data_IF_433606300999
#
_entry.id   IF_433606300999
#
_cell.length_a   1.000
_cell.length_b   1.000
_cell.length_c   1.000
_cell.angle_alpha   90.00
_cell.angle_beta   90.00
_cell.angle_gamma   90.00
#
_symmetry.space_group_name_H-M   'P 1'
#
loop_
_entity.id
_entity.type
_entity.pdbx_description
1 polymer ?
#
# COMPACT_ATOMS: atom_id res chain seq x y z
N UNK A 1 16.35 29.42 61.48
CA UNK A 1 15.44 28.75 61.16
C UNK A 1 15.89 28.55 59.24
N UNK A 2 17.12 28.59 58.84
CA UNK A 2 17.09 28.72 57.62
C UNK A 2 18.17 27.72 57.02
N UNK A 3 18.83 26.92 57.73
CA UNK A 3 19.52 25.91 57.03
C UNK A 3 19.02 24.87 56.47
N UNK A 4 18.09 24.22 57.11
CA UNK A 4 17.35 23.22 56.87
C UNK A 4 16.04 23.30 55.40
N UNK A 5 15.54 24.25 55.58
CA UNK A 5 15.28 24.65 54.46
C UNK A 5 15.90 24.79 52.49
N UNK A 6 17.01 25.00 52.70
CA UNK A 6 17.90 25.19 51.55
C UNK A 6 18.52 23.72 51.44
N UNK A 7 18.84 23.23 52.37
CA UNK A 7 18.98 21.76 51.94
C UNK A 7 17.90 20.70 51.13
N UNK A 8 16.65 20.90 51.56
CA UNK A 8 15.71 20.32 51.07
C UNK A 8 15.07 20.65 49.60
N UNK A 9 15.58 22.05 49.54
CA UNK A 9 15.46 22.80 47.95
C UNK A 9 16.53 22.22 47.37
N UNK A 10 17.79 22.31 47.39
CA UNK A 10 18.97 21.21 46.53
C UNK A 10 18.51 19.97 46.46
N UNK A 11 18.50 19.07 47.50
CA UNK A 11 17.75 17.62 47.16
C UNK A 11 16.63 17.63 46.02
N UNK A 12 15.59 18.57 46.20
CA UNK A 12 14.77 18.46 45.21
C UNK A 12 15.05 18.87 43.94
N UNK A 13 15.94 20.10 43.77
CA UNK A 13 16.15 20.22 42.42
C UNK A 13 17.30 19.50 41.77
N UNK A 14 17.91 18.14 42.37
CA UNK A 14 18.91 17.22 42.04
C UNK A 14 17.85 15.95 41.35
N UNK A 15 16.70 15.86 42.19
CA UNK A 15 15.97 15.06 42.01
C UNK A 15 14.80 15.59 40.51
N UNK A 16 14.67 16.33 39.97
CA UNK A 16 14.20 16.95 39.15
C UNK A 16 15.10 16.93 37.80
N UNK A 17 16.46 17.12 37.89
CA UNK A 17 17.50 17.06 37.09
C UNK A 17 17.55 15.59 36.66
N UNK A 18 17.23 14.54 37.77
CA UNK A 18 17.99 12.92 37.35
C UNK A 18 16.56 12.44 36.76
N UNK A 19 15.09 13.14 36.93
CA UNK A 19 14.26 12.62 36.38
C UNK A 19 13.61 13.01 35.07
N UNK A 20 14.39 14.55 34.48
CA UNK A 20 14.33 14.69 33.34
C UNK A 20 15.17 14.32 32.49
N UNK A 21 16.13 13.84 33.05
CA UNK A 21 17.23 13.37 32.36
C UNK A 21 17.20 11.76 31.55
N UNK A 22 15.96 11.05 32.12
CA UNK A 22 16.01 9.70 32.33
C UNK A 22 14.24 9.70 31.06
N UNK A 23 13.82 10.35 31.23
CA UNK A 23 12.52 10.33 30.25
C UNK A 23 13.53 10.90 28.50
N UNK A 24 14.08 11.81 28.02
CA UNK A 24 14.67 11.44 27.30
C UNK A 24 15.64 10.63 26.46
N UNK A 25 16.19 9.40 27.03
CA UNK A 25 16.70 8.15 26.39
C UNK A 25 16.07 7.73 25.99
N UNK A 26 14.27 7.23 26.49
CA UNK A 26 13.73 5.95 25.59
C UNK A 26 12.99 6.76 24.60
N UNK A 27 13.24 7.42 24.32
CA UNK A 27 12.43 8.45 22.83
C UNK A 27 13.04 8.65 21.45
N UNK A 28 14.44 8.76 22.04
CA UNK A 28 15.53 8.85 20.80
C UNK A 28 15.24 10.46 19.90
N UNK A 29 14.44 11.26 20.50
CA UNK A 29 14.19 12.47 20.31
C UNK A 29 14.07 13.57 20.97
N UNK A 30 14.20 14.75 20.91
CA UNK A 30 14.51 16.02 21.70
C UNK A 30 13.37 16.50 21.92
N UNK A 31 12.81 17.43 23.29
CA UNK A 31 11.08 18.07 22.76
C UNK A 31 11.28 19.16 22.12
N UNK A 32 11.70 19.92 21.05
CA UNK A 32 11.59 21.01 20.57
C UNK A 32 11.53 20.44 18.94
N UNK A 33 11.40 19.28 18.46
CA UNK A 33 11.10 19.05 17.11
C UNK A 33 9.68 17.98 17.23
N UNK A 34 8.70 18.43 18.13
CA UNK A 34 7.45 17.57 17.95
C UNK A 34 6.46 17.89 16.74
N UNK A 35 6.77 19.57 16.62
CA UNK A 35 5.77 20.40 15.72
C UNK A 35 6.10 19.21 14.07
N UNK A 36 7.20 19.04 13.70
CA UNK A 36 7.52 18.95 12.61
C UNK A 36 7.10 17.20 12.12
N UNK A 37 6.89 16.61 13.05
CA UNK A 37 6.52 14.99 12.92
C UNK A 37 5.10 14.44 13.72
N UNK A 38 4.77 15.44 14.24
CA UNK A 38 3.30 14.97 14.58
C UNK A 38 2.17 15.68 13.56
N UNK A 39 2.51 15.83 12.81
CA UNK A 39 1.83 16.18 11.41
C UNK A 39 1.59 15.72 10.33
N UNK A 40 1.84 14.77 9.78
CA UNK A 40 2.28 14.20 8.60
C UNK A 40 1.68 12.55 9.07
N UNK A 41 0.50 12.63 8.99
CA UNK A 41 -0.52 11.03 9.07
C UNK A 41 -1.85 11.07 9.71
N UNK A 42 -2.49 12.41 9.31
CA UNK A 42 -3.93 11.93 9.00
C UNK A 42 -4.66 13.36 7.88
N UNK A 43 -4.98 12.94 6.58
CA UNK A 43 -5.69 13.48 6.14
C UNK A 43 -6.74 12.64 5.39
N UNK A 44 -7.78 12.22 6.34
CA UNK A 44 -9.20 11.59 5.67
C UNK A 44 -9.38 11.98 4.06
N UNK A 45 -9.72 11.08 3.45
CA UNK A 45 -10.41 11.06 1.96
C UNK A 45 -11.89 12.12 2.84
N UNK A 46 -12.19 13.37 2.60
CA UNK A 46 -13.20 13.79 2.44
C UNK A 46 -13.26 15.46 1.77
N UNK A 47 -13.49 14.90 0.22
CA UNK A 47 -13.70 16.38 -0.86
C UNK A 47 -14.50 15.54 -1.97
N UNK A 48 -15.47 15.64 -1.81
CA UNK A 48 -16.53 15.23 -2.76
C UNK A 48 -16.92 16.55 -3.54
N UNK A 49 -16.01 17.22 -4.14
CA UNK A 49 -16.44 18.81 -4.97
C UNK A 49 -16.53 18.28 -6.68
N UNK A 50 -17.77 18.07 -6.71
CA UNK A 50 -18.16 19.04 -8.17
C UNK A 50 -17.62 20.33 -8.67
N UNK A 51 -16.60 20.07 -9.85
CA UNK A 51 -16.65 21.08 -10.47
C UNK A 51 -17.16 21.10 -11.61
N UNK A 52 -18.50 21.27 -11.73
CA UNK A 52 -18.75 21.59 -13.29
C UNK A 52 -18.10 22.73 -14.19
N UNK A 53 -17.40 22.69 -15.10
CA UNK A 53 -16.74 23.25 -15.60
C UNK A 53 -17.96 24.10 -16.78
N UNK A 54 -18.87 25.21 -16.70
CA UNK A 54 -18.84 26.08 -17.79
C UNK A 54 -17.62 26.08 -18.79
N UNK A 55 -17.45 25.32 -20.14
CA UNK A 55 -16.61 26.22 -21.37
C UNK A 55 -18.01 26.84 -21.53
N UNK A 56 -18.37 28.40 -22.30
CA UNK A 56 -19.15 29.31 -22.86
C UNK A 56 -19.04 28.82 -24.23
N UNK A 57 -19.63 28.45 -24.86
CA UNK A 57 -19.48 27.85 -26.69
C UNK A 57 -19.03 29.90 -27.65
N UNK A 58 -18.01 29.30 -28.10
CA UNK A 58 -17.11 29.83 -29.12
C UNK A 58 -17.94 29.16 -30.79
N UNK A 59 -18.12 29.54 -31.89
CA UNK A 59 -19.17 29.39 -32.63
C UNK A 59 -17.64 28.86 -34.15
N UNK A 60 -18.00 28.20 -34.35
CA UNK A 60 -18.27 27.63 -36.46
C UNK A 60 -16.61 28.07 -37.02
N UNK A 61 -16.17 26.89 -36.77
CA UNK A 61 -15.64 26.49 -38.22
C UNK A 61 -15.73 24.54 -38.45
N UNK A 62 -16.96 24.17 -39.54
CA UNK A 62 -16.54 22.95 -40.06
C UNK A 62 -15.85 22.48 -40.74
N UNK A 63 -14.59 22.09 -40.28
CA UNK A 63 -13.94 21.32 -41.45
C UNK A 63 -13.48 19.61 -40.76
N UNK A 64 -14.58 18.83 -42.13
CA UNK A 64 -14.47 17.38 -41.93
C UNK A 64 -13.30 16.82 -41.83
N UNK A 65 -12.64 16.86 -40.62
CA UNK A 65 -11.84 15.59 -40.85
C UNK A 65 -11.83 14.52 -40.36
N UNK A 66 -12.26 13.68 -40.99
CA UNK A 66 -12.60 12.21 -41.05
C UNK A 66 -11.67 11.33 -39.74
N UNK A 67 -11.74 11.79 -38.68
CA UNK A 67 -11.17 11.42 -37.86
C UNK A 67 -12.11 9.72 -37.37
N UNK A 68 -11.09 8.91 -38.15
CA UNK A 68 -11.94 7.67 -37.18
C UNK A 68 -12.11 7.49 -35.90
N UNK A 69 -13.21 7.86 -35.33
CA UNK A 69 -13.00 7.97 -33.92
C UNK A 69 -12.72 5.98 -33.57
N UNK A 70 -11.75 6.03 -33.41
CA UNK A 70 -11.52 4.93 -32.96
C UNK A 70 -11.47 4.87 -31.58
N UNK A 71 -12.65 4.04 -31.25
CA UNK A 71 -13.05 3.30 -30.16
C UNK A 71 -12.48 4.12 -28.80
N UNK A 72 -12.54 5.12 -28.40
CA UNK A 72 -11.36 5.67 -27.24
C UNK A 72 -11.74 4.86 -25.86
N UNK A 73 -11.17 3.54 -26.01
CA UNK A 73 -10.54 3.02 -25.00
C UNK A 73 -9.57 3.68 -24.77
N UNK A 74 -9.41 4.40 -23.66
CA UNK A 74 -7.77 5.29 -23.21
C UNK A 74 -6.92 3.84 -22.54
N UNK A 75 -6.41 2.95 -23.53
CA UNK A 75 -5.75 1.45 -23.41
C UNK A 75 -4.39 2.28 -23.62
N UNK A 76 -3.68 1.99 -22.81
CA UNK A 76 -2.20 2.27 -22.62
C UNK A 76 -1.85 1.19 -23.97
N UNK A 77 -0.54 1.93 -24.45
CA UNK A 77 0.07 1.31 -25.72
C UNK A 77 0.81 -0.29 -24.66
N UNK A 78 0.70 -1.15 -26.06
CA UNK A 78 1.05 -2.58 -25.28
C UNK A 78 2.36 -2.81 -24.65
N UNK A 79 3.41 -2.02 -25.30
CA UNK A 79 4.79 -1.77 -24.36
C UNK A 79 4.93 -1.77 -23.25
N UNK A 80 4.37 -0.24 -23.14
CA UNK A 80 3.84 0.00 -21.48
C UNK A 80 3.33 -0.54 -20.80
N UNK A 81 2.07 -1.70 -21.44
CA UNK A 81 1.85 -2.46 -20.18
C UNK A 81 2.73 -3.82 -20.09
N UNK A 82 3.77 -3.94 -20.96
CA UNK A 82 4.19 -5.21 -21.04
C UNK A 82 5.29 -5.19 -19.71
N UNK A 83 5.93 -3.61 -19.80
CA UNK A 83 7.08 -2.86 -18.74
C UNK A 83 6.03 -2.92 -17.52
N UNK A 84 4.74 -2.26 -17.05
CA UNK A 84 4.57 -2.47 -16.15
C UNK A 84 4.62 -3.80 -15.40
N UNK A 85 3.90 -4.74 -16.20
CA UNK A 85 3.08 -6.06 -15.82
C UNK A 85 4.53 -7.09 -15.96
N UNK A 86 5.83 -6.69 -16.25
CA UNK A 86 6.96 -7.27 -16.12
C UNK A 86 7.69 -6.83 -14.60
N UNK A 87 7.68 -5.26 -14.10
CA UNK A 87 7.87 -5.07 -13.26
C UNK A 87 7.48 -5.27 -11.73
N UNK A 88 5.63 -5.17 -11.95
CA UNK A 88 5.00 -6.11 -11.33
C UNK A 88 5.46 -7.76 -10.63
N UNK A 89 5.79 -8.22 -11.83
CA UNK A 89 6.30 -9.81 -11.43
C UNK A 89 7.53 -9.80 -10.90
N UNK A 90 8.65 -8.92 -10.87
CA UNK A 90 9.87 -8.85 -10.42
C UNK A 90 9.81 -8.17 -8.62
N UNK A 91 8.34 -7.56 -8.99
CA UNK A 91 7.77 -7.27 -7.07
C UNK A 91 8.25 -5.65 -7.06
N UNK A 92 8.38 -4.91 -7.87
CA UNK A 92 8.41 -3.37 -7.90
C UNK A 92 7.49 -2.64 -7.65
N UNK A 93 7.62 -1.91 -6.01
CA UNK A 93 6.21 -0.86 -6.03
C UNK A 93 5.55 -0.30 -6.66
N UNK A 94 4.45 -0.29 -6.39
CA UNK A 94 3.36 0.74 -7.62
C UNK A 94 3.71 2.28 -7.87
N UNK A 95 4.65 2.28 -6.24
CA UNK A 95 5.19 4.19 -6.31
C UNK A 95 6.24 4.01 -7.04
N UNK A 96 7.41 2.78 -7.17
CA UNK A 96 8.41 2.64 -7.92
C UNK A 96 8.03 3.11 -9.70
N UNK A 97 7.19 2.01 -10.23
CA UNK A 97 6.94 2.09 -11.43
C UNK A 97 6.14 3.15 -12.21
N UNK A 98 5.59 3.70 -10.98
CA UNK A 98 4.93 5.43 -11.29
C UNK A 98 5.73 6.64 -11.23
N UNK A 99 7.09 6.43 -10.77
CA UNK A 99 8.18 7.23 -11.00
C UNK A 99 8.60 7.27 -12.02
N UNK A 100 8.67 5.91 -12.75
CA UNK A 100 9.79 5.66 -14.14
C UNK A 100 8.78 5.30 -15.06
N UNK A 101 7.71 5.08 -14.88
CA UNK A 101 6.99 4.80 -16.36
C UNK A 101 5.84 6.04 -16.64
N UNK A 102 5.55 7.03 -15.41
CA UNK A 102 5.10 8.60 -15.46
C UNK A 102 3.61 8.11 -15.43
N UNK A 103 3.02 6.84 -15.21
CA UNK A 103 1.90 6.37 -15.40
C UNK A 103 1.37 6.54 -13.97
N UNK A 104 -0.43 6.91 -13.94
CA UNK A 104 -1.12 7.10 -12.45
C UNK A 104 -1.03 5.90 -11.85
N UNK A 105 -0.43 5.87 -10.52
CA UNK A 105 -0.85 4.27 -9.90
C UNK A 105 -2.36 3.92 -10.16
N UNK A 106 -3.35 4.45 -9.95
CA UNK A 106 -4.75 3.41 -10.27
C UNK A 106 -4.43 2.50 -11.97
N UNK A 107 -3.87 3.65 -12.88
CA UNK A 107 -4.20 3.04 -13.98
C UNK A 107 -2.94 1.44 -14.12
N UNK A 108 -2.12 1.88 -13.33
CA UNK A 108 -1.22 0.35 -13.47
C UNK A 108 -1.84 -0.93 -12.15
N UNK A 109 -2.70 -0.30 -11.04
CA UNK A 109 -3.50 -1.02 -10.37
C UNK A 109 -4.07 -1.85 -10.98
N UNK A 110 -5.19 -1.38 -11.97
CA UNK A 110 -6.06 -1.30 -12.84
C UNK A 110 -5.65 -2.84 -13.82
N UNK A 111 -4.53 -2.44 -14.05
CA UNK A 111 -3.93 -3.54 -15.11
C UNK A 111 -3.56 -4.64 -14.79
N UNK A 112 -3.04 -4.12 -13.06
CA UNK A 112 -2.49 -5.53 -12.73
C UNK A 112 -3.46 -6.80 -12.58
N UNK A 113 -4.81 -5.91 -11.80
CA UNK A 113 -6.02 -6.43 -11.74
C UNK A 113 -6.49 -7.25 -12.91
N UNK A 114 -6.79 -7.12 -13.76
CA UNK A 114 -6.64 -7.28 -15.71
C UNK A 114 -6.17 -8.30 -15.70
N UNK A 115 -4.66 -8.65 -15.49
CA UNK A 115 -3.71 -9.30 -15.55
C UNK A 115 -4.01 -10.52 -15.20
N UNK A 116 -4.36 -10.72 -13.34
CA UNK A 116 -4.24 -11.29 -12.82
C UNK A 116 -5.76 -11.99 -13.13
N UNK A 117 -7.26 -11.58 -13.58
CA UNK A 117 -7.59 -12.50 -13.92
C UNK A 117 -7.60 -13.51 -15.18
N UNK A 118 -6.87 -12.70 -16.03
CA UNK A 118 -6.49 -13.36 -17.50
C UNK A 118 -5.70 -14.61 -16.89
N UNK A 119 -4.55 -14.92 -15.97
CA UNK A 119 -3.81 -15.82 -15.30
C UNK A 119 -4.63 -16.62 -14.49
N UNK A 120 -5.93 -16.21 -13.58
CA UNK A 120 -6.72 -17.33 -13.20
C UNK A 120 -7.37 -18.10 -14.01
N UNK A 121 -7.89 -17.49 -15.50
CA UNK A 121 -8.77 -18.04 -16.18
C UNK A 121 -7.69 -18.63 -17.33
N UNK A 122 -6.55 -18.54 -17.16
CA UNK A 122 -5.83 -19.26 -17.70
C UNK A 122 -5.26 -20.68 -17.19
N UNK A 123 -5.12 -20.17 -15.55
CA UNK A 123 -4.73 -21.59 -14.84
C UNK A 123 -6.17 -22.34 -14.87
N UNK A 124 -6.69 -22.43 -14.98
CA UNK A 124 -8.30 -22.51 -14.42
C UNK A 124 -8.67 -24.01 -15.68
N UNK A 125 -8.10 -23.15 -17.02
CA UNK A 125 -8.46 -23.43 -18.18
C UNK A 125 -7.68 -24.62 -18.18
N UNK A 126 -6.19 -24.42 -17.97
CA UNK A 126 -5.14 -25.20 -18.54
C UNK A 126 -4.68 -26.38 -17.12
N UNK A 127 -4.65 -25.97 -16.44
CA UNK A 127 -4.31 -26.94 -14.79
C UNK A 127 -5.72 -27.54 -14.50
N UNK A 128 -6.18 -28.92 -15.35
CA UNK A 128 -7.31 -29.59 -15.44
C UNK A 128 -6.51 -30.96 -15.04
N UNK A 129 -7.16 -32.21 -14.50
CA UNK A 129 -7.02 -32.93 -14.70
C UNK A 129 -5.78 -33.77 -13.88
N UNK A 130 -4.82 -33.00 -12.71
CA UNK A 130 -3.90 -33.18 -12.87
C UNK A 130 -2.85 -34.43 -11.39
N UNK A 131 -2.40 -35.17 -12.86
CA UNK A 131 -2.11 -36.61 -12.00
C UNK A 131 -0.85 -35.95 -10.40
N UNK A 132 -1.64 -35.20 -9.54
CA UNK A 132 -0.48 -35.43 -8.12
C UNK A 132 -0.98 -36.08 -7.43
N UNK A 133 0.46 -36.46 -7.24
CA UNK A 133 0.62 -37.93 -6.03
C UNK A 133 1.28 -37.56 -5.36
N UNK A 134 1.84 -36.43 -4.45
CA UNK A 134 2.74 -35.99 -3.61
C UNK A 134 2.17 -34.77 -4.04
N UNK A 135 1.48 -34.08 -2.75
CA UNK A 135 1.46 -32.71 -2.31
C UNK A 135 2.23 -32.48 -1.01
N UNK A 136 2.85 -31.34 -1.42
CA UNK A 136 3.84 -31.26 -0.25
C UNK A 136 2.76 -29.46 0.09
N UNK A 137 2.92 -29.13 1.28
CA UNK A 137 1.94 -28.01 2.19
C UNK A 137 3.12 -27.35 3.19
N UNK A 138 2.65 -25.84 2.72
CA UNK A 138 3.66 -24.69 2.85
C UNK A 138 2.70 -23.80 3.30
N UNK A 139 2.88 -22.93 4.07
CA UNK A 139 2.57 -21.65 4.62
C UNK A 139 3.15 -20.30 4.74
N UNK A 140 2.49 -20.07 3.90
CA UNK A 140 3.09 -17.88 4.19
C UNK A 140 2.33 -16.74 5.01
N UNK A 141 2.82 -16.50 6.20
CA UNK A 141 2.50 -15.91 7.17
C UNK A 141 2.49 -14.26 6.96
N UNK A 142 1.76 -13.05 6.39
CA UNK A 142 1.62 -12.19 6.51
C UNK A 142 0.47 -11.36 7.11
N UNK A 143 0.42 -9.44 6.95
CA UNK A 143 -0.86 -9.69 7.51
C UNK A 143 -0.94 -8.32 7.01
N UNK A 144 -2.32 -7.63 7.32
CA UNK A 144 -3.18 -6.91 6.47
C UNK A 144 -3.36 -5.50 7.48
N UNK A 145 -2.46 -4.48 7.03
CA UNK A 145 -2.49 -3.11 7.67
C UNK A 145 -1.58 -3.02 8.66
N UNK A 146 -1.76 -3.88 9.68
CA UNK A 146 -1.10 -3.92 11.19
C UNK A 146 -0.81 -5.30 11.21
N UNK A 147 0.06 -5.47 11.88
CA UNK A 147 0.15 -7.36 12.77
C UNK A 147 -1.15 -7.70 14.26
N UNK A 148 -1.01 -8.44 14.14
CA UNK A 148 -2.57 -9.19 14.98
C UNK A 148 -2.22 -8.10 16.76
N UNK A 149 -1.06 -8.31 17.14
CA UNK A 149 -0.75 -8.03 18.18
C UNK A 149 -1.21 -6.33 18.56
N UNK A 150 -1.02 -5.68 17.56
CA UNK A 150 -1.62 -4.13 17.23
C UNK A 150 -2.99 -3.87 16.57
N UNK A 151 -3.55 -4.92 16.78
CA UNK A 151 -5.08 -4.67 15.96
C UNK A 151 -6.17 -4.11 17.54
N UNK A 152 -6.60 -2.84 17.27
CA UNK A 152 -7.63 -2.64 18.16
C UNK A 152 -8.99 -2.97 17.85
N UNK A 153 -9.98 -3.12 19.18
CA UNK A 153 -11.22 -3.63 18.95
C UNK A 153 -12.05 -2.21 18.04
N UNK A 154 -11.83 -1.57 17.21
CA UNK A 154 -12.35 -0.22 17.24
C UNK A 154 -11.87 -0.58 15.31
N UNK A 155 -11.23 -1.63 15.08
CA UNK A 155 -10.57 -1.63 13.99
C UNK A 155 -11.22 -2.27 12.61
N UNK A 156 -10.98 -2.19 11.84
CA UNK A 156 -11.50 -3.26 10.45
C UNK A 156 -11.61 -4.69 10.51
N UNK A 157 -12.56 -5.49 10.99
CA UNK A 157 -12.52 -7.16 10.98
C UNK A 157 -11.29 -7.59 10.69
N UNK A 158 -11.36 -7.11 9.16
CA UNK A 158 -10.00 -7.55 7.77
C UNK A 158 -8.77 -7.36 8.08
N UNK A 159 -8.63 -6.47 9.81
CA UNK A 159 -6.51 -6.19 9.52
C UNK A 159 -6.33 -7.48 11.11
N UNK A 160 -5.02 -7.50 10.84
CA UNK A 160 -4.44 -8.50 11.77
C UNK A 160 -3.33 -9.70 10.51
N UNK A 161 -3.25 -10.59 10.95
CA UNK A 161 -1.89 -11.47 10.38
C UNK A 161 -3.23 -12.65 9.61
N UNK A 162 -2.54 -13.00 8.47
CA UNK A 162 -2.96 -13.83 7.85
C UNK A 162 -2.36 -14.68 7.24
N UNK A 163 -2.70 -15.91 6.84
CA UNK A 163 -1.85 -17.45 6.40
C UNK A 163 -2.82 -17.30 4.76
N UNK A 164 -1.44 -17.33 4.27
CA UNK A 164 -1.62 -18.25 2.92
C UNK A 164 -1.62 -19.54 2.76
N UNK A 165 -1.94 -20.59 2.99
CA UNK A 165 -1.76 -22.07 2.35
C UNK A 165 -1.77 -22.43 0.67
N UNK A 166 -0.33 -22.86 0.55
CA UNK A 166 0.10 -23.34 -0.73
C UNK A 166 0.22 -25.03 -0.82
N UNK A 167 -0.30 -25.66 -1.36
CA UNK A 167 -0.24 -26.76 -2.16
C UNK A 167 0.69 -26.97 -2.90
N UNK A 168 1.72 -27.76 -2.96
CA UNK A 168 3.12 -28.41 -4.31
C UNK A 168 2.98 -29.28 -4.69
N UNK A 169 2.44 -29.17 -5.79
CA UNK A 169 3.14 -31.09 -6.07
C UNK A 169 4.82 -31.18 -6.14
N UNK A 170 5.44 -32.05 -5.34
CA UNK A 170 6.84 -32.45 -5.52
C UNK A 170 7.27 -32.60 -6.86
N UNK A 171 7.09 -33.43 -7.98
CA UNK A 171 7.63 -33.84 -9.24
C UNK A 171 6.75 -32.94 -10.15
N UNK A 172 6.25 -32.24 -10.22
CA UNK A 172 5.84 -31.17 -11.39
C UNK A 172 6.28 -29.94 -10.82
N UNK A 173 6.17 -29.58 -10.00
CA UNK A 173 6.41 -28.52 -8.91
C UNK A 173 5.06 -27.16 -9.43
N UNK A 174 4.08 -28.33 -10.07
CA UNK A 174 2.63 -27.17 -10.18
C UNK A 174 2.12 -26.95 -8.64
N UNK A 175 1.51 -25.93 -8.71
CA UNK A 175 0.62 -25.51 -7.76
C UNK A 175 -0.65 -25.41 -8.02
N UNK A 176 -1.38 -26.63 -7.77
CA UNK A 176 -2.43 -26.91 -7.79
C UNK A 176 -4.13 -25.88 -6.76
N UNK A 177 -4.42 -25.10 -7.40
CA UNK A 177 -5.91 -24.09 -6.94
C UNK A 177 -6.77 -24.68 -7.46
N UNK A 178 -7.33 -24.88 -5.99
CA UNK A 178 -9.08 -25.27 -5.75
C UNK A 178 -9.69 -24.25 -6.06
N UNK A 179 -10.67 -24.33 -6.63
CA UNK A 179 -12.14 -23.53 -6.74
C UNK A 179 -13.28 -23.73 -5.59
#
# INVERSE_FOLDING_TARGET
>A
MDAWRSGISLLTIGLVLVFGGLTSLVIGCLPWQWWGCLHDGQEHSKNQQRHGINVTQEYLTRRNYCNTVIDMANILPKDKQIAIIGALAEGSSIRSIERLTGIHRDTIMRLGVRAGKGCELLMDSKMQDLGCRYLQFDEVWGFIGKKERHVSVDDDPTYGDVWTYCAIDSETKLVPSFR
#
